data_IF_169719960131
#
_entry.id   IF_169719960131
#
_cell.length_a   1.000
_cell.length_b   1.000
_cell.length_c   1.000
_cell.angle_alpha   90.00
_cell.angle_beta   90.00
_cell.angle_gamma   90.00
#
_symmetry.space_group_name_H-M   'P 1'
#
loop_
_entity.id
_entity.type
_entity.pdbx_description
1 polymer ?
#
# COMPACT_ATOMS: atom_id res chain seq x y z
N UNK A 1 45.35 21.12 40.09
CA UNK A 1 43.75 21.62 40.52
C UNK A 1 42.90 22.07 38.95
N UNK A 2 42.09 21.22 38.84
CA UNK A 2 40.83 20.75 38.15
C UNK A 2 39.75 21.46 38.48
N UNK A 3 39.89 22.51 37.43
CA UNK A 3 38.27 23.73 38.18
C UNK A 3 37.45 23.03 37.77
N UNK A 4 36.38 22.66 38.70
CA UNK A 4 35.07 22.00 38.30
C UNK A 4 34.26 23.26 37.57
N UNK A 5 33.33 22.58 36.70
CA UNK A 5 32.45 23.58 36.00
C UNK A 5 31.37 23.80 36.88
N UNK A 6 31.24 25.80 37.44
CA UNK A 6 29.63 25.88 37.78
C UNK A 6 28.81 25.45 37.43
N UNK A 7 28.00 25.04 38.43
CA UNK A 7 26.60 24.46 38.16
C UNK A 7 25.83 25.80 37.26
N UNK A 8 26.15 26.14 36.52
CA UNK A 8 24.92 27.35 35.95
C UNK A 8 23.37 27.10 36.35
N UNK A 9 23.10 28.51 37.49
CA UNK A 9 21.52 28.48 38.04
C UNK A 9 21.09 28.39 36.74
N UNK A 10 19.89 27.29 36.75
CA UNK A 10 18.97 27.85 35.82
C UNK A 10 18.14 29.13 35.45
N UNK A 11 18.07 29.65 34.11
CA UNK A 11 17.56 30.84 33.85
C UNK A 11 16.09 30.96 34.24
N UNK A 12 15.78 31.92 34.76
CA UNK A 12 14.16 32.42 34.80
C UNK A 12 13.68 32.23 33.83
N UNK A 13 11.85 31.66 34.05
CA UNK A 13 11.29 31.47 33.18
C UNK A 13 11.10 32.71 32.34
N UNK A 14 11.11 34.06 32.93
CA UNK A 14 11.01 35.44 31.65
C UNK A 14 11.95 35.38 30.96
N UNK A 15 13.31 35.29 31.53
CA UNK A 15 14.86 35.31 30.93
C UNK A 15 14.42 33.95 29.42
N UNK A 16 14.16 32.86 29.62
CA UNK A 16 14.00 31.64 28.27
C UNK A 16 13.10 32.57 27.69
N UNK A 17 11.93 33.13 27.85
CA UNK A 17 10.96 33.86 26.80
C UNK A 17 11.05 34.72 26.40
N UNK A 18 12.30 35.82 26.87
CA UNK A 18 12.60 36.56 26.36
C UNK A 18 13.51 36.28 25.22
N UNK A 19 14.44 35.20 25.76
CA UNK A 19 15.59 34.52 24.73
C UNK A 19 14.83 34.17 23.75
N UNK A 20 13.55 33.36 23.56
CA UNK A 20 12.39 32.33 22.80
C UNK A 20 12.20 33.64 21.83
N UNK A 21 11.69 35.00 22.01
CA UNK A 21 10.84 36.17 21.01
C UNK A 21 12.30 36.55 20.60
N UNK A 22 13.45 36.88 20.95
CA UNK A 22 14.35 37.22 20.35
C UNK A 22 15.03 36.58 19.07
N UNK A 23 15.08 35.17 19.09
CA UNK A 23 15.69 34.27 18.13
C UNK A 23 14.39 34.16 17.26
N UNK A 24 13.06 33.85 17.24
CA UNK A 24 11.62 33.90 16.25
C UNK A 24 11.91 34.08 15.64
N UNK A 25 12.19 35.84 15.30
CA UNK A 25 12.65 36.58 13.67
C UNK A 25 13.40 36.18 13.02
N UNK A 26 14.07 35.76 13.64
CA UNK A 26 15.46 34.72 12.96
C UNK A 26 15.20 32.95 12.51
N UNK A 27 13.85 32.88 12.08
CA UNK A 27 13.14 31.57 11.94
C UNK A 27 14.17 30.21 12.76
N UNK A 28 14.64 30.62 14.13
CA UNK A 28 15.24 29.65 15.06
C UNK A 28 14.32 29.31 15.85
N UNK A 29 13.94 27.61 16.30
CA UNK A 29 13.61 26.99 17.49
C UNK A 29 14.35 26.39 18.08
N UNK A 30 14.09 26.36 19.96
CA UNK A 30 14.77 25.72 20.28
C UNK A 30 14.67 24.57 20.65
N UNK A 31 15.38 23.76 20.55
CA UNK A 31 15.15 21.91 19.99
C UNK A 31 15.17 21.33 21.57
N UNK A 32 15.36 21.63 22.63
CA UNK A 32 14.84 21.02 23.51
C UNK A 32 13.86 21.02 24.40
N UNK A 33 13.08 22.24 23.65
CA UNK A 33 11.19 22.37 24.03
C UNK A 33 10.93 21.14 22.72
N UNK A 34 11.06 20.75 22.09
CA UNK A 34 10.13 20.06 20.92
C UNK A 34 11.05 18.55 21.26
N UNK A 35 12.44 18.33 21.46
CA UNK A 35 13.20 17.11 21.60
C UNK A 35 12.14 16.19 21.36
N UNK A 36 11.55 15.69 22.39
CA UNK A 36 10.55 14.75 22.36
C UNK A 36 9.27 14.47 21.65
N UNK A 37 9.10 15.44 21.50
CA UNK A 37 8.23 15.31 19.89
C UNK A 37 8.57 14.59 18.66
N UNK A 38 9.96 15.28 19.00
CA UNK A 38 10.76 14.79 17.21
C UNK A 38 11.68 13.48 17.66
N UNK A 39 11.90 13.08 18.69
CA UNK A 39 12.47 11.80 18.96
C UNK A 39 11.61 11.06 20.03
N UNK A 40 10.38 10.62 20.21
CA UNK A 40 9.62 9.77 20.81
C UNK A 40 10.06 8.46 21.16
N UNK A 41 9.82 8.03 22.51
CA UNK A 41 10.40 6.34 22.73
C UNK A 41 10.00 5.59 21.87
N UNK A 42 8.93 5.67 21.48
CA UNK A 42 7.70 4.90 20.14
C UNK A 42 7.80 5.43 19.10
N UNK A 43 7.37 4.64 18.29
CA UNK A 43 6.58 5.30 17.07
C UNK A 43 5.77 6.04 17.18
N UNK A 44 5.53 6.99 16.46
CA UNK A 44 4.15 7.84 17.14
C UNK A 44 3.49 8.38 15.36
N UNK A 45 2.63 7.86 15.07
CA UNK A 45 1.59 8.56 13.85
C UNK A 45 0.67 9.03 14.37
N UNK A 46 0.27 9.94 12.98
CA UNK A 46 -1.41 10.26 13.27
C UNK A 46 -2.54 9.66 12.98
N UNK A 47 -2.58 8.42 11.98
CA UNK A 47 -3.00 7.63 11.41
C UNK A 47 -3.90 7.03 12.52
N UNK A 48 -5.22 6.78 12.12
CA UNK A 48 -6.10 5.89 12.57
C UNK A 48 -6.08 4.86 11.99
N UNK A 49 -6.34 3.57 13.22
CA UNK A 49 -7.58 2.75 11.84
C UNK A 49 -8.34 2.60 11.88
N UNK A 50 -8.53 1.94 10.07
CA UNK A 50 -10.26 2.72 9.53
C UNK A 50 -10.63 1.81 8.90
N UNK A 51 -12.03 1.44 8.93
CA UNK A 51 -12.52 0.67 7.73
C UNK A 51 -13.22 0.85 6.62
N UNK A 52 -13.50 -0.14 5.48
CA UNK A 52 -14.31 0.44 4.76
C UNK A 52 -15.20 -0.37 4.11
N UNK A 53 -16.34 -0.56 4.07
CA UNK A 53 -17.43 -1.89 3.98
C UNK A 53 -17.44 -1.96 2.34
N UNK A 54 -16.76 -2.67 1.53
CA UNK A 54 -17.51 -2.45 0.52
C UNK A 54 -18.93 -2.45 0.24
N UNK A 55 -19.98 -3.12 0.70
CA UNK A 55 -21.51 -3.02 0.49
C UNK A 55 -21.98 -1.37 0.35
N UNK A 56 -21.38 -0.98 1.62
CA UNK A 56 -21.53 0.62 1.67
C UNK A 56 -21.17 1.48 0.85
N UNK A 57 -19.40 1.65 0.07
CA UNK A 57 -18.95 2.04 -0.67
C UNK A 57 -19.40 1.66 -1.93
N UNK A 58 -19.98 0.55 -2.71
CA UNK A 58 -20.29 0.13 -4.01
C UNK A 58 -21.34 0.83 -4.52
N UNK A 59 -22.11 1.26 -3.89
CA UNK A 59 -23.60 2.47 -4.65
C UNK A 59 -22.88 3.56 -5.16
N UNK A 60 -22.20 3.79 -3.79
CA UNK A 60 -21.28 5.46 -4.25
C UNK A 60 -20.32 5.41 -5.63
N UNK A 61 -19.53 4.50 -5.67
CA UNK A 61 -18.50 4.17 -6.45
C UNK A 61 -19.75 3.61 -7.99
N UNK A 62 -20.76 2.89 -7.76
CA UNK A 62 -21.40 2.84 -9.39
C UNK A 62 -22.22 4.35 -9.41
N UNK A 63 -22.03 4.45 -8.70
CA UNK A 63 -23.40 6.37 -8.75
C UNK A 63 -22.03 7.33 -9.33
N UNK A 64 -20.69 7.29 -9.25
CA UNK A 64 -19.97 7.97 -9.90
C UNK A 64 -19.63 7.92 -11.48
N UNK A 65 -19.76 6.59 -11.63
CA UNK A 65 -19.78 6.10 -13.13
C UNK A 65 -21.23 6.60 -14.28
N UNK A 66 -22.27 7.66 -13.30
CA UNK A 66 -23.07 7.78 -13.66
C UNK A 66 -23.11 9.52 -13.85
N UNK A 67 -22.18 10.28 -13.24
CA UNK A 67 -22.27 11.45 -12.82
C UNK A 67 -20.88 12.20 -13.66
N UNK A 68 -19.68 11.44 -13.81
CA UNK A 68 -18.82 11.61 -14.65
C UNK A 68 -17.93 10.54 -15.19
N UNK A 69 -17.58 11.20 -16.70
CA UNK A 69 -16.96 10.11 -17.70
C UNK A 69 -15.44 10.13 -17.29
N UNK A 70 -15.30 8.74 -17.67
CA UNK A 70 -13.65 8.39 -17.40
C UNK A 70 -12.76 9.32 -18.24
N UNK A 71 -12.79 10.21 -19.34
CA UNK A 71 -12.56 11.18 -19.98
C UNK A 71 -12.17 12.59 -19.21
N UNK A 72 -13.41 12.98 -18.74
CA UNK A 72 -13.40 14.00 -17.32
C UNK A 72 -12.40 14.06 -16.35
N UNK A 73 -13.25 12.72 -15.83
CA UNK A 73 -11.94 12.09 -14.33
C UNK A 73 -10.86 12.01 -14.77
N UNK A 74 -10.16 11.53 -15.89
CA UNK A 74 -8.80 11.12 -16.07
C UNK A 74 -8.94 9.88 -15.23
N UNK A 75 -9.26 9.68 -14.31
CA UNK A 75 -9.26 8.04 -13.21
C UNK A 75 -10.23 8.34 -12.34
N UNK A 76 -11.59 7.53 -12.20
CA UNK A 76 -12.70 7.73 -11.63
C UNK A 76 -12.22 6.98 -10.56
N UNK A 77 -11.57 7.31 -9.33
CA UNK A 77 -11.49 6.77 -8.09
C UNK A 77 -11.99 7.67 -7.00
N UNK A 78 -12.66 6.70 -6.19
CA UNK A 78 -12.59 6.95 -4.84
C UNK A 78 -11.69 6.92 -3.39
N UNK A 79 -11.22 7.64 -3.13
CA UNK A 79 -9.78 7.54 -2.31
C UNK A 79 -10.19 6.94 -0.96
N UNK A 80 -9.69 5.92 -0.50
CA UNK A 80 -9.49 5.59 0.84
C UNK A 80 -9.15 6.35 1.71
N UNK A 81 -9.39 7.69 2.13
CA UNK A 81 -8.26 8.31 2.85
C UNK A 81 -8.69 8.42 4.34
N UNK A 82 -7.79 8.39 5.35
CA UNK A 82 -7.62 8.09 6.69
C UNK A 82 -8.15 9.64 6.89
N UNK A 83 -9.29 8.44 8.57
CA UNK A 83 -10.02 10.08 8.88
C UNK A 83 -9.15 10.89 9.62
N UNK A 84 -7.93 10.45 10.25
CA UNK A 84 -7.52 11.85 10.61
C UNK A 84 -6.09 12.34 9.76
N UNK A 85 -6.44 12.15 8.46
CA UNK A 85 -5.48 12.79 7.62
C UNK A 85 -6.36 13.44 6.43
N UNK A 86 -7.82 14.51 6.44
CA UNK A 86 -8.18 14.64 6.14
C UNK A 86 -8.12 15.77 5.09
N UNK A 87 -8.03 15.59 3.80
CA UNK A 87 -7.63 16.57 2.17
C UNK A 87 -6.28 16.41 2.11
N UNK A 88 -5.71 14.82 2.88
CA UNK A 88 -4.27 14.40 2.08
C UNK A 88 -4.39 13.41 1.01
N UNK A 89 -5.38 13.06 0.76
CA UNK A 89 -5.70 11.83 -0.06
C UNK A 89 -4.78 10.73 0.29
N UNK A 90 -4.62 10.38 1.51
CA UNK A 90 -3.88 9.15 2.17
C UNK A 90 -4.34 8.52 3.28
N UNK A 91 -4.07 7.29 2.90
CA UNK A 91 -4.68 6.00 3.94
C UNK A 91 -3.86 5.72 5.20
N UNK A 92 -1.80 6.20 4.77
CA UNK A 92 -1.12 6.01 6.03
C UNK A 92 -0.08 7.64 5.39
N UNK A 93 0.74 7.74 6.38
CA UNK A 93 1.34 8.64 5.72
C UNK A 93 2.43 8.69 4.66
N UNK A 94 2.56 7.25 4.22
CA UNK A 94 3.35 6.88 3.40
C UNK A 94 2.79 6.55 1.88
N UNK A 95 0.93 5.94 2.17
CA UNK A 95 0.64 5.14 1.02
C UNK A 95 -0.78 5.73 0.82
N UNK A 96 -0.93 6.03 -0.34
CA UNK A 96 -2.16 6.15 -1.13
C UNK A 96 -3.23 4.34 -0.84
N UNK A 97 -4.26 4.91 -1.02
CA UNK A 97 -5.10 3.98 -1.65
C UNK A 97 -6.50 4.18 -2.16
N UNK A 98 -7.06 4.00 -3.46
CA UNK A 98 -8.15 3.87 -4.07
C UNK A 98 -9.28 2.64 -4.14
N UNK A 99 -10.65 3.11 -4.87
CA UNK A 99 -11.08 1.89 -5.33
C UNK A 99 -11.48 2.86 -6.73
N UNK A 100 -10.95 2.68 -7.87
CA UNK A 100 -11.24 2.62 -8.92
C UNK A 100 -12.19 2.05 -10.21
N UNK A 101 -12.76 2.47 -10.59
CA UNK A 101 -14.16 2.10 -11.54
C UNK A 101 -13.69 2.31 -12.86
N UNK A 102 -14.23 1.62 -13.79
CA UNK A 102 -14.05 1.61 -15.19
C UNK A 102 -15.40 0.95 -15.85
N UNK A 103 -16.07 1.47 -16.96
CA UNK A 103 -17.23 0.54 -17.13
C UNK A 103 -16.48 0.74 -18.47
N UNK A 104 -17.83 -0.48 -19.29
CA UNK A 104 -17.56 -1.13 -20.54
C UNK A 104 -17.35 -0.22 -21.17
N UNK A 105 -16.24 -0.14 -22.26
CA UNK A 105 -15.65 0.51 -23.23
C UNK A 105 -15.03 2.14 -22.83
N UNK A 106 -14.80 1.94 -21.66
CA UNK A 106 -14.53 3.18 -21.00
C UNK A 106 -12.40 2.71 -21.61
N UNK A 107 -12.23 3.91 -21.77
CA UNK A 107 -10.60 4.18 -21.85
C UNK A 107 -9.99 5.12 -20.63
N UNK A 108 -8.89 4.95 -19.92
CA UNK A 108 -8.17 5.96 -19.00
C UNK A 108 -6.92 6.75 -19.78
N UNK A 109 -6.86 7.38 -20.10
CA UNK A 109 -5.82 8.05 -21.05
C UNK A 109 -4.23 7.73 -20.50
N UNK A 110 -3.25 7.41 -21.53
CA UNK A 110 -2.39 6.90 -21.16
C UNK A 110 -1.37 8.25 -20.41
N UNK A 111 -0.80 7.92 -19.82
CA UNK A 111 0.09 9.18 -18.80
C UNK A 111 1.51 8.18 -18.08
N UNK A 112 2.45 8.97 -17.97
CA UNK A 112 3.14 8.90 -16.43
C UNK A 112 3.71 9.10 -15.62
N UNK A 113 3.82 8.80 -14.43
CA UNK A 113 4.55 9.45 -13.22
C UNK A 113 5.23 9.11 -12.21
N UNK A 114 6.09 9.74 -11.56
CA UNK A 114 6.97 9.32 -10.70
C UNK A 114 6.52 8.24 -9.20
N UNK A 115 5.42 7.96 -9.26
CA UNK A 115 4.84 7.62 -8.52
C UNK A 115 4.97 5.85 -8.57
N UNK A 116 5.24 5.25 -8.12
CA UNK A 116 4.76 3.38 -8.06
C UNK A 116 3.48 3.28 -8.14
N UNK A 117 3.00 2.36 -9.07
CA UNK A 117 1.42 2.44 -8.69
C UNK A 117 1.26 0.68 -8.74
N UNK A 118 0.20 -0.38 -7.63
CA UNK A 118 -0.39 -1.37 -8.00
C UNK A 118 -1.57 -1.22 -7.92
N UNK A 119 -1.77 -2.29 -8.55
CA UNK A 119 -3.76 -3.13 -8.90
C UNK A 119 -4.29 -3.89 -8.67
N UNK A 120 -4.57 -3.91 -7.23
CA UNK A 120 -5.57 -5.20 -7.07
C UNK A 120 -7.16 -5.52 -7.67
N UNK A 121 -7.13 -6.48 -8.58
CA UNK A 121 -8.59 -6.43 -8.91
C UNK A 121 -9.68 -6.82 -7.85
N UNK A 122 -11.25 -6.05 -7.22
CA UNK A 122 -11.78 -6.31 -5.90
C UNK A 122 -13.29 -6.76 -6.94
N UNK A 123 -13.58 -6.43 -8.35
CA UNK A 123 -14.96 -6.74 -8.99
C UNK A 123 -14.71 -7.00 -10.08
N UNK A 124 -15.42 -7.67 -10.70
CA UNK A 124 -15.09 -8.08 -11.92
C UNK A 124 -14.10 -8.41 -12.83
N UNK A 125 -14.03 -8.54 -14.53
CA UNK A 125 -13.34 -9.07 -15.29
C UNK A 125 -13.09 -8.17 -16.53
N UNK A 126 -11.79 -8.45 -17.28
CA UNK A 126 -11.65 -8.19 -18.32
C UNK A 126 -11.42 -6.82 -18.72
N UNK A 127 -11.38 -5.76 -17.50
CA UNK A 127 -10.68 -4.81 -17.63
C UNK A 127 -9.18 -4.76 -17.58
N UNK A 128 -8.39 -3.84 -18.72
CA UNK A 128 -7.37 -4.17 -18.45
C UNK A 128 -5.79 -2.85 -17.95
N UNK A 129 -5.00 -3.55 -18.17
CA UNK A 129 -4.14 -2.48 -18.00
C UNK A 129 -3.10 -2.59 -18.76
N UNK A 130 -2.58 -1.41 -19.68
CA UNK A 130 -0.84 -1.83 -20.73
C UNK A 130 -0.49 -1.12 -19.73
N UNK A 131 0.70 -1.61 -20.10
CA UNK A 131 1.99 -1.02 -19.40
C UNK A 131 3.24 -1.06 -20.14
N UNK A 132 4.04 -0.23 -20.69
CA UNK A 132 5.08 -0.15 -21.57
C UNK A 132 4.69 -0.91 -22.49
N UNK A 133 3.90 -1.06 -23.73
CA UNK A 133 3.44 -1.46 -24.52
C UNK A 133 2.95 -3.22 -24.57
N UNK A 134 3.01 -3.68 -22.96
CA UNK A 134 2.22 -4.99 -22.72
C UNK A 134 1.14 -4.61 -22.11
N UNK A 135 0.02 -5.36 -22.70
CA UNK A 135 -1.40 -5.09 -21.87
C UNK A 135 -1.71 -6.46 -21.11
N UNK A 136 -2.14 -6.17 -19.95
CA UNK A 136 -2.68 -7.30 -18.85
C UNK A 136 -3.94 -7.38 -18.85
N UNK A 137 -4.78 -8.10 -18.84
CA UNK A 137 -6.33 -8.51 -18.60
C UNK A 137 -6.43 -8.67 -17.33
N UNK A 138 -7.18 -8.36 -16.40
CA UNK A 138 -7.40 -8.44 -15.24
C UNK A 138 -8.54 -8.97 -14.69
N UNK A 139 -8.39 -10.33 -13.94
CA UNK A 139 -9.31 -10.88 -13.11
C UNK A 139 -9.51 -10.57 -11.67
N UNK A 140 -10.03 -11.12 -11.34
CA UNK A 140 -10.81 -10.99 -9.85
C UNK A 140 -9.40 -11.53 -8.86
N UNK A 141 -8.87 -10.77 -8.14
CA UNK A 141 -7.94 -11.23 -6.96
C UNK A 141 -6.16 -11.15 -7.56
N UNK A 142 -6.03 -10.66 -8.95
CA UNK A 142 -4.75 -10.59 -9.58
C UNK A 142 -3.98 -9.23 -8.89
N UNK A 143 -3.08 -9.27 -9.07
CA UNK A 143 -1.90 -8.22 -8.38
C UNK A 143 -1.14 -7.70 -9.74
N UNK A 144 -1.29 -6.81 -9.99
CA UNK A 144 -0.37 -5.54 -11.10
C UNK A 144 0.14 -4.92 -10.52
N UNK A 145 1.14 -3.91 -11.09
CA UNK A 145 2.21 -3.22 -10.96
C UNK A 145 2.31 -2.50 -12.13
N UNK A 146 2.63 -0.98 -11.31
CA UNK A 146 2.94 0.21 -12.87
C UNK A 146 4.55 0.95 -12.50
N UNK A 147 5.40 0.38 -12.67
CA UNK A 147 6.66 1.13 -12.19
C UNK A 147 6.84 2.51 -12.59
N UNK A 148 7.40 3.28 -11.79
CA UNK A 148 7.60 4.13 -11.50
C UNK A 148 8.40 5.16 -13.47
N UNK A 149 7.34 5.97 -13.44
CA UNK A 149 8.00 6.51 -14.67
C UNK A 149 8.00 5.80 -15.99
N UNK A 150 6.87 5.45 -15.93
CA UNK A 150 6.34 3.63 -17.09
C UNK A 150 4.82 4.03 -17.72
N UNK A 151 5.21 4.36 -18.99
CA UNK A 151 3.83 4.84 -20.03
C UNK A 151 2.74 3.63 -19.17
N UNK A 152 1.52 3.71 -19.10
CA UNK A 152 0.55 2.92 -18.59
C UNK A 152 -0.82 3.94 -19.32
N UNK A 153 -2.17 2.81 -19.46
CA UNK A 153 -3.18 3.59 -20.03
C UNK A 153 -3.81 2.22 -19.58
N UNK A 154 -5.10 2.66 -19.34
CA UNK A 154 -6.23 1.22 -19.04
C UNK A 154 -7.68 1.38 -19.84
N UNK A 155 -8.33 0.08 -19.91
CA UNK A 155 -9.44 0.20 -20.74
C UNK A 155 -10.28 -1.03 -20.19
N UNK A 156 -11.62 -0.86 -20.45
CA UNK A 156 -12.44 -1.92 -20.39
C UNK A 156 -13.11 -2.48 -21.64
N UNK A 157 -13.18 -4.00 -21.83
CA UNK A 157 -13.80 -4.95 -23.20
C UNK A 157 -14.90 -5.71 -22.35
N UNK A 158 -14.54 -5.64 -20.70
CA UNK A 158 -15.88 -6.15 -19.96
C UNK A 158 -17.39 -6.22 -20.53
N UNK A 159 -18.00 -7.08 -20.50
CA UNK A 159 -19.47 -6.62 -20.26
C UNK A 159 -20.14 -5.81 -19.19
N UNK A 160 -19.44 -6.00 -17.73
CA UNK A 160 -19.56 -5.05 -16.85
C UNK A 160 -18.76 -4.04 -16.13
N UNK A 161 -18.87 -3.36 -14.81
CA UNK A 161 -18.35 -2.74 -14.15
C UNK A 161 -17.16 -3.29 -14.15
N UNK A 162 -16.01 -3.15 -13.65
CA UNK A 162 -14.62 -3.52 -13.31
C UNK A 162 -14.40 -2.46 -12.37
N UNK A 163 -13.76 -3.16 -11.16
CA UNK A 163 -13.40 -2.42 -9.87
C UNK A 163 -11.84 -2.83 -9.77
N UNK A 164 -10.73 -1.98 -9.18
CA UNK A 164 -9.85 -2.42 -8.72
C UNK A 164 -9.42 -1.26 -7.31
N UNK A 165 -8.55 -2.06 -6.83
CA UNK A 165 -8.01 -1.18 -5.17
C UNK A 165 -6.74 -0.95 -6.11
N UNK A 166 -6.65 0.33 -6.13
CA UNK A 166 -5.05 1.04 -6.34
C UNK A 166 -4.49 1.27 -5.09
N UNK A 167 -3.20 0.94 -5.04
CA UNK A 167 -1.72 1.79 -4.29
C UNK A 167 -0.59 2.26 -4.80
N UNK A 168 -0.61 3.26 -4.40
CA UNK A 168 0.48 4.40 -4.85
C UNK A 168 1.16 4.81 -3.51
N UNK A 169 2.73 5.09 -3.67
CA UNK A 169 3.55 6.13 -2.98
C UNK A 169 3.40 7.46 -3.36
N UNK A 170 2.16 8.15 -3.56
CA UNK A 170 2.00 9.37 -3.63
C UNK A 170 2.29 10.16 -2.24
N UNK A 171 2.15 9.93 -1.04
CA UNK A 171 2.52 10.46 0.34
C UNK A 171 4.05 10.78 0.06
N UNK A 172 4.61 9.27 0.12
CA UNK A 172 6.27 9.65 0.08
C UNK A 172 6.77 10.29 -0.98
N UNK A 173 6.33 10.33 -2.08
CA UNK A 173 6.64 11.18 -3.30
C UNK A 173 6.75 12.25 -3.28
N UNK A 174 5.63 12.34 -2.37
CA UNK A 174 5.52 14.21 -2.18
C UNK A 174 6.13 14.45 -0.98
N UNK A 175 6.30 13.54 0.09
CA UNK A 175 7.48 14.12 0.65
C UNK A 175 8.61 14.51 0.29
N UNK A 176 8.98 13.85 -0.56
CA UNK A 176 10.44 14.11 -1.44
C UNK A 176 10.84 14.85 -2.25
N UNK A 177 9.16 15.95 -2.14
CA UNK A 177 9.08 16.94 -3.50
C UNK A 177 9.38 16.39 -4.78
N UNK A 178 9.10 15.14 -5.40
CA UNK A 178 9.74 14.45 -6.57
C UNK A 178 8.63 13.85 -7.41
N UNK A 179 7.75 14.66 -6.88
CA UNK A 179 5.84 14.41 -7.91
C UNK A 179 5.78 15.15 -8.88
N UNK A 180 5.57 14.54 -10.19
CA UNK A 180 5.35 14.72 -11.20
C UNK A 180 4.56 13.63 -12.55
N UNK A 181 4.26 14.44 -13.18
CA UNK A 181 3.53 13.40 -14.44
C UNK A 181 3.43 14.32 -15.26
N UNK A 182 3.28 13.12 -16.49
CA UNK A 182 3.46 13.52 -18.22
C UNK A 182 2.33 13.04 -18.68
N UNK A 183 1.31 13.86 -19.71
CA UNK A 183 0.05 12.98 -20.54
C UNK A 183 0.86 12.52 -21.66
N UNK A 184 0.12 11.43 -22.29
CA UNK A 184 0.43 10.85 -23.78
C UNK A 184 -0.32 11.73 -24.92
N UNK A 185 0.27 12.02 -26.01
CA UNK A 185 -0.36 12.79 -27.20
C UNK A 185 -1.89 11.84 -27.51
N UNK A 186 -1.63 10.51 -27.01
CA UNK A 186 -2.95 9.64 -27.49
C UNK A 186 -3.34 8.89 -26.33
N UNK A 187 -4.88 8.82 -26.12
CA UNK A 187 -5.36 7.70 -24.83
C UNK A 187 -5.14 6.69 -24.77
N UNK A 188 -4.42 5.86 -25.53
CA UNK A 188 -3.70 4.19 -25.99
C UNK A 188 -2.48 4.23 -26.10
N UNK A 189 -1.77 3.43 -25.66
CA UNK A 189 -0.22 3.64 -25.91
C UNK A 189 -0.06 2.19 -26.71
N UNK A 190 1.02 2.48 -28.58
CA UNK A 190 0.70 1.33 -28.87
C UNK A 190 1.56 0.17 -28.44
N UNK A 191 0.43 -1.06 -28.46
CA UNK A 191 1.03 -2.54 -27.89
C UNK A 191 2.18 -3.27 -28.45
N UNK A 192 3.50 -3.02 -28.10
CA UNK A 192 4.91 -3.53 -28.67
C UNK A 192 5.54 -4.83 -28.37
N UNK A 193 4.21 -6.22 -27.42
CA UNK A 193 4.66 -7.23 -26.80
C UNK A 193 3.15 -7.70 -26.68
N UNK A 194 3.29 -9.04 -27.02
CA UNK A 194 1.70 -10.07 -26.80
C UNK A 194 1.78 -10.17 -24.78
N UNK A 195 0.95 -10.27 -24.95
CA UNK A 195 0.32 -10.47 -23.48
C UNK A 195 0.96 -11.31 -22.77
N UNK A 196 1.10 -10.91 -21.55
CA UNK A 196 1.95 -12.14 -20.72
C UNK A 196 3.71 -12.31 -21.08
N UNK A 197 4.24 -11.73 -21.70
CA UNK A 197 5.25 -11.69 -22.31
C UNK A 197 6.99 -11.68 -21.39
N UNK A 198 6.48 -10.68 -20.37
CA UNK A 198 7.27 -10.39 -19.49
C UNK A 198 6.96 -11.90 -18.20
N UNK A 199 5.63 -12.02 -17.70
CA UNK A 199 5.38 -13.17 -17.23
C UNK A 199 5.55 -14.56 -17.87
N UNK A 200 5.88 -14.82 -19.08
CA UNK A 200 6.68 -15.85 -19.51
C UNK A 200 8.47 -15.64 -19.64
N UNK A 201 8.68 -14.36 -18.99
CA UNK A 201 10.03 -14.36 -19.57
C UNK A 201 10.55 -14.87 -17.78
N UNK A 202 10.07 -14.05 -17.27
CA UNK A 202 10.75 -14.00 -15.69
C UNK A 202 9.86 -14.93 -14.61
N UNK A 203 8.72 -15.40 -14.82
CA UNK A 203 7.17 -15.76 -14.08
C UNK A 203 7.61 -17.24 -13.83
N UNK A 204 8.87 -18.09 -14.43
CA UNK A 204 9.17 -19.07 -14.46
C UNK A 204 9.88 -19.83 -13.71
N UNK A 205 10.82 -18.77 -12.58
CA UNK A 205 12.30 -19.11 -12.75
C UNK A 205 12.82 -19.52 -13.36
N UNK A 206 12.61 -18.53 -14.50
CA UNK A 206 13.55 -18.33 -15.40
C UNK A 206 13.85 -17.51 -15.85
N UNK A 207 15.07 -16.55 -16.60
CA UNK A 207 15.32 -15.50 -17.43
C UNK A 207 15.83 -15.71 -18.89
N UNK A 208 15.38 -14.93 -19.70
CA UNK A 208 16.29 -15.23 -20.81
C UNK A 208 17.76 -15.13 -21.01
N UNK A 209 18.32 -16.03 -21.82
CA UNK A 209 20.42 -16.01 -21.18
C UNK A 209 21.03 -14.76 -21.96
N UNK A 210 20.33 -14.02 -23.11
CA UNK A 210 21.17 -12.90 -23.88
C UNK A 210 20.26 -11.96 -24.11
N UNK A 211 19.55 -11.36 -23.10
CA UNK A 211 19.01 -9.96 -22.62
C UNK A 211 19.70 -9.63 -21.60
N UNK A 212 19.74 -8.53 -21.52
CA UNK A 212 20.22 -7.57 -20.42
C UNK A 212 19.28 -7.78 -19.25
N UNK A 213 19.85 -8.35 -18.22
CA UNK A 213 18.75 -8.31 -16.74
C UNK A 213 18.10 -7.17 -16.83
N UNK A 214 17.33 -7.16 -16.44
CA UNK A 214 15.90 -5.84 -16.04
C UNK A 214 16.94 -5.41 -15.00
N UNK A 215 17.41 -4.32 -15.34
CA UNK A 215 17.87 -3.01 -14.58
C UNK A 215 16.87 -2.62 -14.14
N UNK A 216 16.47 -2.60 -12.68
CA UNK A 216 15.64 -1.64 -11.77
C UNK A 216 14.96 -2.83 -10.60
N UNK A 217 15.07 -1.27 -9.92
CA UNK A 217 14.39 -2.18 -8.36
C UNK A 217 13.00 -2.46 -8.64
N UNK A 218 12.35 -2.26 -9.51
CA UNK A 218 10.93 -2.55 -9.73
C UNK A 218 10.82 -4.06 -10.27
N UNK A 219 9.86 -4.93 -9.92
CA UNK A 219 9.69 -6.19 -11.06
C UNK A 219 9.79 -6.01 -12.12
N UNK A 220 10.13 -6.80 -13.35
CA UNK A 220 9.73 -7.06 -14.67
C UNK A 220 8.64 -8.02 -14.91
N UNK A 221 7.73 -8.11 -14.28
CA UNK A 221 6.84 -8.91 -13.84
C UNK A 221 5.32 -7.55 -13.64
N UNK A 222 5.12 -7.77 -14.52
CA UNK A 222 3.44 -6.47 -14.41
C UNK A 222 2.19 -7.23 -13.94
N UNK A 223 2.02 -8.78 -13.41
CA UNK A 223 0.62 -9.36 -13.54
C UNK A 223 1.31 -10.69 -12.75
N UNK A 224 0.64 -10.74 -11.68
CA UNK A 224 0.85 -11.72 -10.87
C UNK A 224 -0.50 -12.27 -10.70
N UNK A 225 -1.16 -13.52 -11.45
CA UNK A 225 -2.04 -13.83 -11.47
C UNK A 225 -2.70 -14.54 -10.06
N UNK A 226 -4.17 -14.63 -9.58
CA UNK A 226 -3.90 -14.65 -8.53
C UNK A 226 -4.41 -16.34 -8.34
N UNK A 227 -4.71 -17.09 -9.21
CA UNK A 227 -4.60 -18.40 -9.57
C UNK A 227 -3.67 -18.93 -8.78
N UNK A 228 -2.40 -18.56 -9.10
CA UNK A 228 -1.21 -19.08 -8.97
C UNK A 228 -1.03 -19.12 -7.05
N UNK A 229 -1.03 -17.91 -6.98
CA UNK A 229 -1.30 -17.27 -5.71
C UNK A 229 -1.65 -17.65 -4.62
N UNK A 230 -2.63 -18.15 -4.66
CA UNK A 230 -4.03 -18.69 -4.29
C UNK A 230 -2.98 -20.22 -4.22
N UNK A 231 -2.85 -20.60 -5.29
CA UNK A 231 -2.81 -22.37 -4.94
C UNK A 231 -1.30 -22.49 -4.39
N UNK A 232 -0.20 -21.51 -4.27
CA UNK A 232 1.12 -21.53 -3.50
C UNK A 232 -0.02 -21.56 -1.96
N UNK A 233 -0.50 -20.49 -1.63
CA UNK A 233 -0.91 -20.47 0.19
C UNK A 233 -1.46 -21.83 0.35
N UNK A 234 -2.17 -22.39 -0.86
CA UNK A 234 -3.36 -23.64 -0.28
C UNK A 234 -2.31 -25.18 -0.32
N UNK A 235 -0.95 -25.06 -0.92
CA UNK A 235 -0.09 -26.06 -0.47
C UNK A 235 0.61 -25.85 0.70
N UNK A 236 0.56 -24.64 0.82
CA UNK A 236 1.97 -24.59 2.09
C UNK A 236 0.85 -24.77 3.33
N UNK A 237 -0.26 -24.40 3.28
CA UNK A 237 -1.37 -25.15 4.55
C UNK A 237 -1.51 -26.60 4.82
N UNK A 238 -1.17 -27.07 3.38
CA UNK A 238 -0.93 -28.36 3.69
C UNK A 238 0.10 -29.16 4.03
N UNK A 239 1.38 -28.18 3.91
CA UNK A 239 2.44 -28.59 4.06
C UNK A 239 3.15 -28.35 5.79
N UNK A 240 2.39 -28.02 6.29
CA UNK A 240 2.57 -27.49 7.72
C UNK A 240 1.67 -26.80 8.26
N UNK A 241 1.69 -26.32 10.31
CA UNK A 241 0.86 -25.69 10.54
C UNK A 241 0.83 -24.02 10.68
N UNK A 242 -0.06 -23.19 10.27
CA UNK A 242 0.08 -21.90 10.36
C UNK A 242 1.11 -21.30 10.97
N UNK A 243 1.26 -20.44 11.18
CA UNK A 243 2.41 -19.24 11.84
C UNK A 243 1.19 -19.02 12.82
N UNK A 244 1.74 -18.73 14.10
CA UNK A 244 0.81 -18.16 15.35
C UNK A 244 0.32 -16.60 14.89
N UNK A 245 0.86 -16.00 14.29
CA UNK A 245 0.77 -14.52 14.07
C UNK A 245 0.18 -14.04 12.59
N UNK A 246 0.68 -14.77 11.33
CA UNK A 246 -0.03 -14.67 9.81
C UNK A 246 -0.36 -15.63 9.73
N UNK A 247 -0.62 -16.60 9.96
CA UNK A 247 -1.32 -17.62 9.14
C UNK A 247 -0.31 -18.73 8.07
N UNK A 248 -0.71 -18.80 6.97
CA UNK A 248 -0.20 -18.69 5.99
C UNK A 248 0.23 -17.29 5.07
N UNK A 249 0.98 -16.51 5.44
CA UNK A 249 1.97 -15.14 4.58
C UNK A 249 3.26 -15.72 3.36
N UNK A 250 2.35 -15.11 1.94
CA UNK A 250 3.58 -14.55 1.31
C UNK A 250 3.41 -13.58 0.75
N UNK A 251 5.11 -13.34 0.23
CA UNK A 251 5.32 -12.16 0.02
C UNK A 251 5.33 -11.67 -1.73
N UNK A 252 4.44 -10.89 -2.59
CA UNK A 252 4.86 -11.31 -4.04
C UNK A 252 6.77 -10.69 -3.85
N UNK A 253 7.27 -10.97 -4.99
CA UNK A 253 9.00 -10.72 -5.27
C UNK A 253 8.99 -10.38 -6.55
N UNK A 254 9.84 -9.60 -6.77
CA UNK A 254 11.02 -8.97 -7.90
C UNK A 254 11.40 -10.26 -8.40
N UNK A 255 11.18 -10.90 -9.67
CA UNK A 255 12.08 -12.24 -9.77
C UNK A 255 13.13 -11.74 -9.75
N UNK A 256 14.10 -10.67 -10.31
CA UNK A 256 15.24 -10.12 -10.72
C UNK A 256 15.79 -10.10 -9.64
N UNK A 257 15.39 -9.51 -8.31
CA UNK A 257 16.24 -9.22 -6.92
C UNK A 257 16.21 -10.12 -5.56
N UNK A 258 14.77 -10.79 -6.03
CA UNK A 258 14.58 -11.34 -4.75
C UNK A 258 13.50 -10.44 -3.72
N UNK A 259 13.58 -8.98 -3.87
CA UNK A 259 12.88 -7.55 -3.25
C UNK A 259 11.68 -7.89 -3.63
N UNK A 260 10.89 -6.33 -2.82
CA UNK A 260 9.49 -6.15 -3.44
C UNK A 260 9.54 -6.06 -4.58
N UNK A 261 7.90 -5.84 -4.98
CA UNK A 261 7.64 -5.74 -6.28
C UNK A 261 7.96 -4.35 -6.91
N UNK A 262 7.95 -3.49 -5.79
CA UNK A 262 8.69 -2.21 -6.07
C UNK A 262 9.50 -1.70 -5.33
N UNK A 263 10.38 -0.82 -5.45
CA UNK A 263 11.40 -0.52 -4.40
C UNK A 263 10.67 0.39 -3.23
N UNK A 264 9.52 0.45 -3.47
CA UNK A 264 8.72 1.90 -2.10
C UNK A 264 7.41 0.74 -1.46
N UNK A 265 6.61 0.24 -2.29
CA UNK A 265 5.40 -0.34 -1.74
C UNK A 265 6.03 -2.37 -1.81
N UNK A 266 6.14 -3.07 -0.60
CA UNK A 266 5.60 -4.40 -0.78
C UNK A 266 4.16 -4.85 -0.48
N UNK A 267 4.35 -5.88 -1.45
CA UNK A 267 2.53 -6.52 -1.10
C UNK A 267 2.41 -7.95 -0.75
N UNK A 268 1.38 -8.83 0.09
CA UNK A 268 1.50 -9.85 0.32
C UNK A 268 0.04 -10.58 0.15
N UNK A 269 0.13 -11.56 0.20
CA UNK A 269 -1.02 -12.82 0.28
C UNK A 269 -1.04 -13.79 1.81
N UNK A 270 -2.47 -13.49 2.05
CA UNK A 270 -2.34 -14.38 3.50
C UNK A 270 -3.58 -14.92 3.54
N UNK A 271 -3.55 -16.28 3.74
CA UNK A 271 -4.27 -17.31 4.18
C UNK A 271 -4.52 -17.40 5.42
N UNK A 272 -5.82 -17.58 6.26
CA UNK A 272 -6.40 -17.85 7.58
C UNK A 272 -7.31 -18.87 7.59
N UNK A 273 -6.77 -20.22 8.21
CA UNK A 273 -7.53 -21.26 8.28
C UNK A 273 -8.77 -21.01 9.14
N UNK A 274 -9.90 -21.57 8.63
CA UNK A 274 -11.21 -21.64 9.66
C UNK A 274 -10.98 -21.53 11.17
N UNK A 275 -11.75 -20.80 11.51
CA UNK A 275 -11.78 -21.24 13.33
C UNK A 275 -9.70 -20.37 13.43
N UNK A 276 -9.28 -19.98 13.13
CA UNK A 276 -8.04 -18.93 13.08
C UNK A 276 -7.82 -18.12 14.00
N UNK A 277 -6.68 -18.23 15.54
CA UNK A 277 -7.12 -17.15 16.19
C UNK A 277 -5.74 -16.79 16.79
N UNK A 278 -5.28 -15.37 15.88
CA UNK A 278 -4.00 -14.91 15.72
C UNK A 278 -3.71 -14.63 16.86
N UNK A 279 -2.11 -14.36 16.76
CA UNK A 279 -1.62 -13.36 17.67
C UNK A 279 -1.43 -12.20 17.92
N UNK A 280 -1.51 -11.30 18.52
CA UNK A 280 -1.13 -9.70 18.62
C UNK A 280 0.58 -9.67 17.99
N UNK A 281 0.51 -8.58 17.29
CA UNK A 281 1.75 -8.15 16.75
C UNK A 281 1.84 -6.99 16.21
N UNK A 282 3.11 -5.76 15.88
CA UNK A 282 2.97 -4.64 15.79
C UNK A 282 4.22 -4.81 15.01
N UNK A 283 3.96 -3.76 13.64
CA UNK A 283 4.97 -3.18 12.98
C UNK A 283 5.31 -1.98 12.87
N UNK A 284 6.52 -1.39 11.92
CA UNK A 284 6.32 0.13 11.97
C UNK A 284 5.92 0.59 10.38
N UNK A 285 5.79 -0.29 9.41
CA UNK A 285 5.21 0.01 8.63
C UNK A 285 3.52 0.18 8.66
N UNK A 286 3.44 1.12 8.02
CA UNK A 286 1.73 1.22 7.67
C UNK A 286 1.07 0.13 6.82
N UNK A 287 -0.14 -0.61 7.13
CA UNK A 287 -0.41 -1.26 6.15
C UNK A 287 -1.96 -1.33 5.16
N UNK A 288 -2.17 -1.36 4.17
CA UNK A 288 -3.27 -1.57 3.77
C UNK A 288 -3.89 -2.88 3.68
N UNK A 289 -5.19 -3.53 3.86
CA UNK A 289 -5.52 -4.95 3.64
C UNK A 289 -6.73 -4.30 2.24
N UNK A 290 -6.93 -5.77 1.87
CA UNK A 290 -7.83 -6.01 0.81
C UNK A 290 -8.93 -7.61 1.47
N UNK A 291 -9.55 -7.70 1.79
CA UNK A 291 -10.24 -8.76 1.85
C UNK A 291 -11.19 -9.56 0.46
N UNK A 292 -9.89 -10.88 0.51
CA UNK A 292 -10.25 -11.38 -1.14
C UNK A 292 -11.60 -12.54 -0.78
N UNK A 293 -11.18 -13.61 0.22
CA UNK A 293 -12.04 -14.93 0.32
C UNK A 293 -12.15 -14.83 1.72
N UNK A 294 -13.89 -15.09 2.26
CA UNK A 294 -13.80 -15.64 3.49
C UNK A 294 -14.10 -13.92 4.11
N UNK A 295 -14.50 -14.39 5.91
CA UNK A 295 -15.25 -13.55 7.03
C UNK A 295 -14.21 -13.42 8.44
N UNK A 296 -14.01 -12.76 8.78
CA UNK A 296 -13.40 -12.52 9.82
C UNK A 296 -13.10 -11.21 10.65
N UNK A 297 -12.46 -11.29 11.31
CA UNK A 297 -11.64 -10.16 12.42
C UNK A 297 -10.80 -9.21 12.58
N UNK A 298 -10.92 -8.09 12.05
CA UNK A 298 -9.21 -7.51 12.32
C UNK A 298 -9.39 -6.91 14.22
N UNK A 299 -8.89 -7.14 14.99
CA UNK A 299 -8.18 -6.43 16.15
C UNK A 299 -7.22 -5.13 16.03
N UNK A 300 -7.39 -3.96 15.49
CA UNK A 300 -6.27 -2.90 15.52
C UNK A 300 -6.46 -1.84 16.80
N UNK A 301 -4.81 -2.06 17.35
CA UNK A 301 -4.45 -1.00 18.52
C UNK A 301 -4.99 -1.65 19.83
N UNK A 302 -4.30 -0.95 21.07
CA UNK A 302 -4.34 -1.90 22.12
C UNK A 302 -5.11 -0.50 23.24
N UNK A 303 -5.72 -1.34 24.09
CA UNK A 303 -6.63 -0.77 25.34
C UNK A 303 -7.76 0.02 24.55
N UNK A 304 -7.72 0.99 25.19
CA UNK A 304 -8.60 2.18 24.92
C UNK A 304 -9.00 2.70 23.32
N UNK A 305 -7.69 2.26 22.73
CA UNK A 305 -7.46 2.92 21.11
C UNK A 305 -7.77 1.38 20.42
N UNK A 306 -8.04 0.39 21.20
CA UNK A 306 -8.29 -0.94 20.47
C UNK A 306 -9.79 -0.47 19.68
N UNK A 307 -9.83 -0.88 17.67
CA UNK A 307 -10.77 -1.26 17.37
C UNK A 307 -10.97 -2.74 16.82
N UNK A 308 -12.23 -2.70 16.68
CA UNK A 308 -12.81 -4.41 15.89
C UNK A 308 -13.76 -4.25 14.77
N UNK A 309 -12.84 -4.47 13.61
CA UNK A 309 -13.64 -4.40 12.36
C UNK A 309 -14.31 -6.07 11.86
N UNK A 310 -15.54 -6.22 11.91
CA UNK A 310 -15.76 -7.67 11.31
C UNK A 310 -15.69 -6.99 9.59
N UNK A 311 -14.95 -8.01 8.98
CA UNK A 311 -14.38 -7.87 7.67
C UNK A 311 -15.26 -9.13 6.81
N UNK A 312 -15.74 -8.66 5.57
CA UNK A 312 -16.23 -9.42 4.53
C UNK A 312 -15.23 -9.52 2.93
N UNK A 313 -15.63 -10.57 2.13
CA UNK A 313 -14.69 -10.40 1.27
C UNK A 313 -15.33 -8.84 0.53
N UNK A 314 -14.13 -7.97 -0.19
CA UNK A 314 -13.88 -6.52 -1.17
C UNK A 314 -14.08 -5.72 0.38
N UNK A 315 -13.98 -5.95 1.45
CA UNK A 315 -13.75 -4.97 2.20
C UNK A 315 -12.21 -4.62 2.45
N UNK A 316 -12.11 -3.50 3.02
CA UNK A 316 -10.56 -3.20 3.29
C UNK A 316 -10.69 -2.19 4.80
N UNK A 317 -8.96 -2.37 4.77
CA UNK A 317 -8.68 -1.60 6.19
C UNK A 317 -7.67 -1.35 5.92
N UNK A 318 -7.27 -0.48 7.30
CA UNK A 318 -6.11 0.20 7.59
C UNK A 318 -5.39 -0.46 8.77
N UNK A 319 -4.03 -0.54 8.75
CA UNK A 319 -3.34 -0.60 9.57
C UNK A 319 -1.91 0.35 10.03
N UNK A 320 -2.53 1.56 10.96
CA UNK A 320 -1.08 2.22 11.33
C UNK A 320 0.30 1.87 11.70
N UNK A 321 1.18 2.16 11.55
CA UNK A 321 2.55 1.67 12.05
C UNK A 321 2.12 1.92 13.15
N UNK A 322 2.93 0.61 14.37
CA UNK A 322 3.29 0.55 15.13
C UNK A 322 1.83 -0.05 16.01
N UNK A 323 0.69 -0.04 15.40
CA UNK A 323 -0.40 0.03 16.00
C UNK A 323 -0.86 -1.69 15.78
N UNK A 324 -1.03 -2.16 16.93
CA UNK A 324 -1.51 -3.66 17.34
C UNK A 324 -2.06 -4.41 16.33
N UNK A 325 -1.79 -5.58 15.59
CA UNK A 325 -3.00 -6.44 14.77
C UNK A 325 -2.81 -7.75 15.19
N UNK A 326 -4.23 -7.95 15.42
CA UNK A 326 -4.63 -9.02 15.18
C UNK A 326 -5.36 -9.76 14.62
N UNK A 327 -5.25 -11.04 13.69
CA UNK A 327 -6.27 -11.43 12.71
C UNK A 327 -6.91 -12.52 13.14
N UNK A 328 -8.42 -12.52 12.84
CA UNK A 328 -9.55 -13.84 13.60
C UNK A 328 -10.16 -14.04 12.64
N UNK A 329 -9.76 -15.46 11.92
CA UNK A 329 -10.77 -16.12 10.66
C UNK A 329 -12.05 -16.82 11.33
N UNK A 330 -13.54 -16.61 10.55
CA UNK A 330 -14.37 -17.54 11.13
C UNK A 330 -14.22 -18.74 9.79
N UNK A 331 -14.80 -18.51 8.74
CA UNK A 331 -14.31 -19.14 7.37
C UNK A 331 -12.82 -19.21 7.18
N UNK A 332 -12.55 -20.24 6.00
CA UNK A 332 -11.27 -19.52 5.22
C UNK A 332 -10.66 -18.44 4.90
N UNK A 333 -10.63 -17.49 5.15
CA UNK A 333 -9.91 -16.37 4.49
C UNK A 333 -8.60 -15.96 3.64
N UNK A 334 -8.95 -15.43 2.83
CA UNK A 334 -7.20 -14.96 2.13
C UNK A 334 -7.69 -13.31 1.52
N UNK A 335 -6.40 -12.52 2.61
CA UNK A 335 -6.08 -11.17 2.38
C UNK A 335 -5.39 -10.72 1.77
N UNK A 336 -5.50 -9.96 0.73
CA UNK A 336 -4.19 -9.14 -0.16
C UNK A 336 -3.82 -7.99 1.17
N UNK A 337 -2.41 -7.85 1.32
CA UNK A 337 -1.83 -6.53 1.65
C UNK A 337 -0.66 -5.56 0.96
N UNK A 338 -0.79 -4.35 1.14
CA UNK A 338 0.69 -3.72 0.80
C UNK A 338 0.60 -2.83 1.57
N UNK A 339 2.21 -2.42 1.79
CA UNK A 339 3.01 -1.42 2.77
C UNK A 339 4.46 -1.32 2.67
N UNK A 340 4.46 0.35 3.04
CA UNK A 340 5.80 0.52 2.65
C UNK A 340 7.19 0.19 3.05
N UNK A 341 6.95 -1.29 3.88
CA UNK A 341 8.03 -1.76 4.30
C UNK A 341 9.52 -1.90 3.39
N UNK A 342 9.51 -1.98 1.96
CA UNK A 342 11.06 -1.54 1.65
C UNK A 342 11.50 -0.34 1.86
N UNK A 343 10.85 0.35 1.64
CA UNK A 343 11.16 2.00 2.30
C UNK A 343 12.33 1.99 3.47
N UNK A 344 11.13 1.36 4.57
CA UNK A 344 12.07 1.43 6.09
C UNK A 344 12.72 0.09 5.74
N UNK A 345 13.18 -0.82 5.05
CA UNK A 345 14.19 -1.80 5.59
C UNK A 345 15.22 -1.04 4.59
N UNK A 346 14.76 -0.25 3.57
CA UNK A 346 16.08 0.15 2.91
C UNK A 346 16.99 1.04 3.76
N UNK A 347 16.10 2.18 4.96
CA UNK A 347 16.87 3.39 5.54
C UNK A 347 16.87 2.78 7.24
N UNK A 348 16.88 1.06 7.53
CA UNK A 348 17.03 0.22 8.32
C UNK A 348 16.19 1.07 9.49
N UNK A 349 14.74 1.27 9.25
CA UNK A 349 13.90 1.79 10.56
C UNK A 349 12.70 0.68 10.50
N UNK A 350 12.61 -0.40 9.67
CA UNK A 350 11.84 -1.37 10.19
C UNK A 350 11.91 -1.82 11.28
N UNK A 351 10.86 -2.10 12.06
CA UNK A 351 10.70 -2.94 13.05
C UNK A 351 9.50 -3.92 13.57
N UNK A 352 9.70 -5.39 14.02
CA UNK A 352 8.22 -5.95 14.55
C UNK A 352 8.66 -6.72 15.69
N UNK A 353 7.67 -6.48 16.32
CA UNK A 353 7.36 -6.99 17.80
C UNK A 353 6.15 -7.59 17.98
N UNK A 354 6.34 -9.18 18.41
CA UNK A 354 5.34 -10.17 18.22
C UNK A 354 5.31 -10.23 19.73
N UNK A 355 4.04 -9.97 20.13
CA UNK A 355 3.33 -9.69 21.58
C UNK A 355 3.01 -11.33 21.91
N UNK A 356 3.17 -11.43 22.91
CA UNK A 356 2.50 -12.94 23.77
C UNK A 356 1.26 -12.46 24.16
N UNK A 357 0.15 -13.45 24.25
CA UNK A 357 -1.21 -13.22 24.71
C UNK A 357 -1.14 -12.92 26.28
#
# INVERSE_FOLDING_TARGET
MSAQPELRTSSSAAERQAYYAAIRPLHLSPLWEQLHALVPPQPNTPCVAAHWRYDALRPHLMRSGTIISAAEAVRRVLVLENPALPGLASATQSLYAGLQLILPGEVAPAHRHTQSALRFVVEGRGAYTAVNGERTTMEPGDFIITPSWTWHDHGSEAAGPVVWLDGLDIPLVRFLDAGFAENAATDQQALMRTEGHNLARYGANMAPLREASPHGATSPIFSYPYARSREALARLLRDGPPDAWDGIKLRYVNPASGGAPTPTMAAFLQLLPAGFQGQPYRQTDGAVFSVVEGRGVAVVGDGATQQRFEFAPRDHFVVPSWQTLRLLANDECVLFSFSDRPVQMATALWREERLAR
#
